data_IF_643492094394
#
_entry.id   IF_643492094394
#
_cell.length_a   1.000
_cell.length_b   1.000
_cell.length_c   1.000
_cell.angle_alpha   90.00
_cell.angle_beta   90.00
_cell.angle_gamma   90.00
#
_symmetry.space_group_name_H-M   'P 1'
#
loop_
_entity.id
_entity.type
_entity.pdbx_description
1 polymer ?
#
# COMPACT_ATOMS: atom_id res chain seq x y z
N UNK A 1 -16.89 -12.90 10.91
CA UNK A 1 -16.87 -12.26 9.27
C UNK A 1 -14.98 -11.70 9.42
N UNK A 2 -14.50 -12.41 8.15
CA UNK A 2 -13.06 -11.84 8.03
C UNK A 2 -13.22 -10.49 6.97
N UNK A 3 -11.84 -10.05 6.81
CA UNK A 3 -11.40 -8.98 6.00
C UNK A 3 -11.97 -9.56 4.33
N UNK A 4 -12.55 -8.91 3.89
CA UNK A 4 -12.87 -8.76 2.26
C UNK A 4 -11.54 -7.85 1.89
N UNK A 5 -10.70 -8.55 0.92
CA UNK A 5 -9.44 -8.00 0.39
C UNK A 5 -9.06 -7.63 -1.30
N UNK A 6 -9.38 -6.31 -1.80
CA UNK A 6 -9.24 -5.91 -3.01
C UNK A 6 -7.54 -6.03 -2.85
N UNK A 7 -6.73 -7.02 -3.75
CA UNK A 7 -5.32 -7.17 -4.15
C UNK A 7 -5.20 -5.94 -5.66
N UNK A 8 -4.37 -5.24 -5.96
CA UNK A 8 -4.70 -4.41 -7.06
C UNK A 8 -3.31 -4.29 -7.66
N UNK A 9 -2.99 -5.47 -8.97
CA UNK A 9 -1.81 -5.68 -9.31
C UNK A 9 -2.01 -5.40 -10.75
N UNK A 10 -0.57 -4.75 -11.42
CA UNK A 10 -1.09 -4.52 -12.54
C UNK A 10 -0.16 -5.44 -14.00
N UNK A 11 0.22 -6.28 -13.00
CA UNK A 11 1.36 -7.09 -13.84
C UNK A 11 1.00 -8.23 -14.04
N UNK A 12 0.04 -8.95 -14.74
CA UNK A 12 -0.22 -10.11 -14.82
C UNK A 12 0.38 -11.63 -13.89
N UNK A 13 1.24 -11.62 -15.24
CA UNK A 13 2.63 -12.25 -14.91
C UNK A 13 2.80 -13.09 -13.43
N UNK A 14 2.73 -11.52 -12.61
CA UNK A 14 3.24 -11.39 -10.92
C UNK A 14 1.84 -12.36 -10.28
N UNK A 15 0.94 -11.96 -11.01
CA UNK A 15 -0.21 -12.97 -10.33
C UNK A 15 0.00 -14.55 -10.63
N UNK A 16 0.04 -14.75 -11.73
CA UNK A 16 0.31 -15.99 -12.50
C UNK A 16 1.22 -16.50 -11.33
N UNK A 17 2.28 -16.29 -11.18
CA UNK A 17 3.77 -16.55 -10.61
C UNK A 17 3.30 -16.81 -8.53
N UNK A 18 2.72 -16.01 -8.19
CA UNK A 18 2.05 -16.13 -7.41
C UNK A 18 0.93 -17.69 -6.93
N UNK A 19 0.34 -17.59 -8.11
CA UNK A 19 -0.70 -18.78 -8.09
C UNK A 19 0.23 -20.38 -8.21
N UNK A 20 0.91 -19.93 -9.06
CA UNK A 20 1.82 -21.35 -9.58
C UNK A 20 3.03 -21.60 -8.87
N UNK A 21 3.77 -20.32 -8.62
CA UNK A 21 5.84 -20.95 -8.35
C UNK A 21 5.69 -20.46 -6.58
N UNK A 22 4.84 -19.55 -6.19
CA UNK A 22 5.17 -19.02 -5.03
C UNK A 22 4.16 -19.14 -4.20
N UNK A 23 3.09 -20.05 -4.64
CA UNK A 23 1.67 -20.95 -3.62
C UNK A 23 2.11 -21.42 -2.18
N UNK A 24 3.21 -22.12 -2.35
CA UNK A 24 3.56 -22.74 -0.95
C UNK A 24 4.33 -21.75 -0.10
N UNK A 25 4.93 -20.44 -0.71
CA UNK A 25 5.69 -19.71 0.29
C UNK A 25 4.71 -18.56 0.61
N UNK A 26 3.56 -18.22 -0.33
CA UNK A 26 2.60 -17.30 0.08
C UNK A 26 1.28 -17.72 0.80
N UNK A 27 1.16 -19.04 0.70
CA UNK A 27 0.15 -20.18 1.49
C UNK A 27 -1.43 -20.16 1.09
N UNK A 28 -1.37 -20.10 -0.66
CA UNK A 28 -2.24 -20.18 -0.72
C UNK A 28 -2.97 -19.09 -1.15
N UNK A 29 -2.58 -17.91 -0.59
CA UNK A 29 -3.47 -16.55 -0.32
C UNK A 29 -4.56 -16.20 -1.54
N UNK A 30 -3.74 -16.11 -2.12
CA UNK A 30 -4.71 -15.52 -4.08
C UNK A 30 -5.88 -16.66 -4.11
N UNK A 31 -5.97 -17.75 -3.49
CA UNK A 31 -7.26 -18.63 -3.57
C UNK A 31 -8.49 -18.66 -2.52
N UNK A 32 -8.32 -17.65 -1.34
CA UNK A 32 -8.73 -17.29 -0.61
C UNK A 32 -10.33 -16.39 -0.96
N UNK A 33 -11.06 -17.15 -0.85
CA UNK A 33 -12.25 -16.28 -1.51
C UNK A 33 -12.79 -14.93 -0.55
N UNK A 34 -11.95 -14.87 -0.20
CA UNK A 34 -12.11 -12.96 0.62
C UNK A 34 -10.89 -12.36 -0.30
N UNK A 35 -10.25 -12.79 -1.02
CA UNK A 35 -9.31 -11.86 -1.69
C UNK A 35 -9.82 -12.12 -3.34
N UNK A 36 -9.81 -10.60 -3.79
CA UNK A 36 -10.37 -10.33 -5.26
C UNK A 36 -9.22 -10.01 -6.12
N UNK A 37 -8.41 -10.59 -6.64
CA UNK A 37 -7.59 -10.19 -7.42
C UNK A 37 -8.48 -9.06 -8.49
N UNK A 38 -7.66 -8.10 -8.79
CA UNK A 38 -7.76 -7.04 -10.15
C UNK A 38 -6.67 -6.61 -10.18
N UNK A 39 -6.31 -7.14 -11.89
CA UNK A 39 -5.16 -6.47 -12.70
C UNK A 39 -5.53 -5.07 -13.76
N UNK A 40 -4.99 -4.04 -12.42
CA UNK A 40 -4.89 -2.82 -13.47
C UNK A 40 -4.11 -2.20 -12.33
N UNK A 41 -4.09 -0.69 -13.25
CA UNK A 41 -3.35 0.21 -11.93
C UNK A 41 -3.83 0.91 -10.96
N UNK A 42 -3.08 0.53 -9.93
CA UNK A 42 -3.06 1.29 -8.71
C UNK A 42 -3.85 2.44 -8.66
N UNK A 43 -3.33 3.41 -9.15
CA UNK A 43 -3.39 4.98 -9.59
C UNK A 43 -5.11 5.11 -10.03
N UNK A 44 -5.29 4.13 -11.34
CA UNK A 44 -6.61 4.55 -11.65
C UNK A 44 -7.35 3.76 -10.43
N UNK A 45 -7.06 2.79 -9.95
CA UNK A 45 -8.12 2.30 -8.41
C UNK A 45 -8.19 3.45 -7.54
N UNK A 46 -7.41 3.96 -7.19
CA UNK A 46 -7.33 4.87 -6.09
C UNK A 46 -7.99 6.24 -6.64
N UNK A 47 -7.78 6.75 -7.82
CA UNK A 47 -8.77 7.99 -8.48
C UNK A 47 -10.28 7.77 -8.70
N UNK A 48 -10.57 6.38 -9.28
CA UNK A 48 -11.70 6.35 -9.56
C UNK A 48 -12.60 5.45 -8.34
N UNK A 49 -12.04 5.00 -6.80
CA UNK A 49 -12.68 4.33 -5.94
C UNK A 49 -13.79 5.57 -5.31
N UNK A 50 -14.80 5.17 -4.44
CA UNK A 50 -15.76 5.62 -4.04
C UNK A 50 -15.23 6.45 -2.83
N UNK A 51 -15.71 7.13 -1.83
CA UNK A 51 -15.15 7.93 -0.77
C UNK A 51 -15.48 6.78 0.30
N UNK A 52 -15.47 6.82 0.86
CA UNK A 52 -15.53 6.24 2.45
C UNK A 52 -15.81 5.00 1.88
N UNK A 53 -15.09 4.07 1.57
CA UNK A 53 -15.20 2.55 0.59
C UNK A 53 -14.70 1.65 1.60
N UNK A 54 -12.84 2.46 1.95
CA UNK A 54 -12.33 0.92 2.50
C UNK A 54 -12.03 1.27 3.96
N UNK A 55 -12.15 0.27 4.89
CA UNK A 55 -11.28 0.08 6.26
C UNK A 55 -9.73 0.27 6.52
N UNK A 56 -8.83 0.31 5.29
CA UNK A 56 -8.00 -0.27 5.32
C UNK A 56 -6.84 0.19 3.74
N UNK A 57 -6.21 0.56 3.80
CA UNK A 57 -5.57 0.94 1.98
C UNK A 57 -3.68 0.66 2.79
N UNK A 58 -3.64 -0.51 1.95
CA UNK A 58 -1.75 -0.87 1.88
C UNK A 58 -1.25 -0.44 0.66
N UNK A 59 -0.59 0.50 0.40
CA UNK A 59 0.69 0.90 -0.77
C UNK A 59 2.10 0.31 -0.31
N UNK A 60 2.31 -0.80 -1.52
CA UNK A 60 3.45 -1.32 -2.03
C UNK A 60 3.61 -1.36 -2.70
N UNK A 61 3.93 -0.22 -3.89
CA UNK A 61 3.74 -0.28 -5.13
C UNK A 61 5.43 1.00 -5.28
N UNK A 62 6.21 0.02 -5.91
CA UNK A 62 7.91 0.04 -6.15
C UNK A 62 8.06 1.19 -6.47
N UNK A 63 9.26 1.86 -5.15
CA UNK A 63 9.60 3.08 -5.31
C UNK A 63 9.38 3.69 -4.18
N UNK A 64 8.55 3.86 -3.44
CA UNK A 64 8.28 4.36 -2.10
C UNK A 64 8.07 6.12 -2.24
N UNK A 65 8.57 6.40 -1.62
CA UNK A 65 8.29 7.95 -1.43
C UNK A 65 9.80 8.58 -2.00
N UNK A 66 10.50 7.89 -2.29
CA UNK A 66 11.86 8.62 -2.96
C UNK A 66 12.28 7.95 -4.11
N UNK A 67 11.16 7.15 -4.90
CA UNK A 67 11.69 6.29 -6.06
C UNK A 67 12.53 6.64 -7.38
N UNK A 68 12.75 5.81 -7.86
CA UNK A 68 13.42 5.77 -8.59
C UNK A 68 13.53 5.73 -10.07
N UNK A 69 12.12 4.94 -10.39
CA UNK A 69 12.13 4.33 -12.01
C UNK A 69 10.66 5.06 -12.63
N UNK A 70 9.67 4.96 -11.81
CA UNK A 70 8.51 5.25 -12.77
C UNK A 70 7.82 7.07 -11.71
N UNK A 71 7.42 7.99 -12.94
CA UNK A 71 6.83 9.12 -12.65
C UNK A 71 5.52 9.09 -12.31
N UNK A 72 4.95 7.73 -12.63
CA UNK A 72 3.27 7.31 -12.53
C UNK A 72 3.09 7.42 -10.98
N UNK A 73 4.04 6.05 -10.60
CA UNK A 73 3.55 5.94 -8.94
C UNK A 73 4.03 6.55 -7.99
N UNK A 74 4.48 7.63 -8.32
CA UNK A 74 4.77 9.28 -7.04
C UNK A 74 3.92 10.45 -7.50
N UNK A 75 3.08 9.66 -8.51
CA UNK A 75 1.86 10.73 -7.98
C UNK A 75 0.75 10.21 -7.29
N UNK A 76 0.97 9.18 -6.15
CA UNK A 76 0.43 8.88 -5.47
C UNK A 76 0.81 9.02 -3.64
N UNK A 77 2.37 9.71 -4.18
CA UNK A 77 2.68 10.06 -2.51
C UNK A 77 3.01 11.96 -2.43
N UNK A 78 2.00 12.17 -3.85
CA UNK A 78 2.05 13.60 -4.06
C UNK A 78 1.42 14.06 -2.91
N UNK A 79 0.97 15.18 -2.77
CA UNK A 79 -0.44 15.88 -1.73
C UNK A 79 -1.60 15.19 -2.65
N UNK A 80 -1.69 15.46 -3.46
CA UNK A 80 -3.03 14.93 -4.23
C UNK A 80 -2.80 13.35 -4.00
N UNK A 81 -2.26 12.67 -4.36
CA UNK A 81 -2.91 11.56 -4.50
C UNK A 81 -3.05 11.31 -2.94
N UNK A 82 -2.29 11.65 -1.73
CA UNK A 82 -2.41 11.02 -0.48
C UNK A 82 -4.11 11.97 -0.20
N UNK A 83 -4.48 13.09 -0.41
CA UNK A 83 -5.85 13.44 -0.41
C UNK A 83 -6.85 12.15 -0.47
N UNK A 84 -6.77 11.73 -1.95
CA UNK A 84 -7.19 10.52 -3.07
C UNK A 84 -7.36 9.49 -2.05
N UNK A 85 -6.30 9.02 -1.47
CA UNK A 85 -6.04 7.61 -0.63
C UNK A 85 -6.94 8.00 0.61
N UNK A 86 -6.46 9.49 1.26
CA UNK A 86 -7.50 9.49 2.35
C UNK A 86 -9.12 10.21 2.17
N UNK A 87 -9.38 10.18 1.46
CA UNK A 87 -10.96 10.06 0.46
C UNK A 87 -11.50 8.71 0.73
N UNK A 88 -11.02 7.82 -0.02
CA UNK A 88 -11.54 6.42 -0.20
C UNK A 88 -11.44 5.67 1.09
N UNK A 89 -10.73 6.15 2.63
CA UNK A 89 -10.84 5.21 3.71
C UNK A 89 -11.91 5.85 4.35
N UNK A 90 -12.93 5.15 5.05
CA UNK A 90 -13.84 5.60 6.26
C UNK A 90 -13.26 6.03 7.42
N UNK A 91 -14.09 6.91 8.40
CA UNK A 91 -13.86 7.62 9.10
C UNK A 91 -13.04 6.61 10.38
N UNK A 92 -11.76 7.51 11.17
CA UNK A 92 -11.31 6.47 11.65
C UNK A 92 -10.38 5.30 11.28
N UNK A 93 -10.42 5.18 10.09
CA UNK A 93 -9.82 4.10 9.32
C UNK A 93 -8.09 4.96 8.90
N UNK A 94 -7.09 3.87 8.61
CA UNK A 94 -6.03 4.14 8.23
C UNK A 94 -5.78 3.69 6.34
N UNK A 95 -4.18 4.23 6.26
CA UNK A 95 -3.39 3.65 5.12
C UNK A 95 -1.90 3.47 5.93
N UNK A 96 -1.43 2.28 4.81
CA UNK A 96 -0.10 1.96 5.26
C UNK A 96 0.57 2.31 3.98
N UNK A 97 2.03 3.08 4.28
CA UNK A 97 2.79 2.98 3.15
C UNK A 97 4.24 2.39 3.19
N UNK A 98 4.55 1.45 2.19
CA UNK A 98 5.47 0.77 2.65
C UNK A 98 6.73 1.67 1.70
N UNK A 99 7.93 1.90 2.79
CA UNK A 99 9.37 2.61 2.05
C UNK A 99 10.11 2.08 2.64
N UNK A 100 11.10 1.54 1.74
CA UNK A 100 12.61 1.24 2.07
C UNK A 100 13.49 2.33 3.06
N UNK A 101 13.03 3.17 3.30
CA UNK A 101 13.75 3.88 4.32
C UNK A 101 12.91 5.15 4.98
N UNK A 102 13.35 5.78 6.40
CA UNK A 102 12.32 7.36 6.49
C UNK A 102 12.66 8.18 5.55
N UNK A 103 11.68 8.72 5.43
CA UNK A 103 11.64 10.25 4.69
C UNK A 103 10.83 11.08 5.27
N UNK A 104 11.81 12.10 6.10
CA UNK A 104 10.70 13.13 6.78
C UNK A 104 9.60 14.08 5.84
N UNK A 105 10.24 14.40 4.55
CA UNK A 105 9.27 14.89 3.41
C UNK A 105 7.85 14.56 3.07
N UNK A 106 8.33 12.86 2.97
CA UNK A 106 6.67 12.26 2.81
C UNK A 106 5.68 12.45 4.23
N UNK A 107 6.14 12.01 5.27
CA UNK A 107 5.91 12.38 6.53
C UNK A 107 5.24 13.59 6.59
N UNK A 108 5.32 14.79 6.15
CA UNK A 108 5.45 16.29 6.62
C UNK A 108 3.94 16.74 5.29
N UNK A 109 3.96 15.65 4.04
CA UNK A 109 3.13 15.88 3.07
C UNK A 109 2.09 15.15 3.18
N UNK A 110 1.99 14.46 4.13
CA UNK A 110 0.88 13.25 4.60
C UNK A 110 -0.03 14.28 6.28
N UNK A 111 1.15 14.89 6.56
CA UNK A 111 0.46 15.77 7.86
C UNK A 111 0.01 16.64 7.13
N UNK A 112 0.30 17.02 6.20
CA UNK A 112 -0.19 18.55 5.61
C UNK A 112 -1.61 18.50 5.17
N UNK A 113 -1.77 17.01 4.90
CA UNK A 113 -3.69 16.65 3.96
C UNK A 113 -4.08 15.70 5.24
N UNK A 114 -4.09 16.44 6.59
CA UNK A 114 -4.61 16.06 7.80
C UNK A 114 -4.60 14.35 8.33
N UNK A 115 -3.18 13.41 7.70
CA UNK A 115 -3.42 12.34 8.69
C UNK A 115 -2.35 12.67 9.80
N UNK A 116 -2.47 11.66 11.01
CA UNK A 116 -1.94 11.13 11.97
C UNK A 116 -0.91 10.32 11.56
N UNK A 117 0.14 10.93 11.60
CA UNK A 117 1.30 9.79 10.97
C UNK A 117 1.57 9.28 12.50
N UNK A 118 2.56 7.80 12.20
CA UNK A 118 3.12 6.87 12.83
C UNK A 118 3.86 6.01 11.94
N UNK A 119 5.01 5.36 12.51
CA UNK A 119 5.55 4.78 12.02
C UNK A 119 5.90 3.27 12.37
N UNK A 120 6.03 2.39 11.56
CA UNK A 120 6.73 1.14 12.29
C UNK A 120 8.33 0.39 11.25
N UNK A 121 8.98 0.42 12.23
CA UNK A 121 10.23 -0.33 11.37
C UNK A 121 9.81 -1.61 11.28
N UNK A 122 10.23 -1.98 10.04
CA UNK A 122 10.31 -3.42 10.14
C UNK A 122 11.18 -4.38 9.84
N UNK A 123 11.98 -5.66 9.99
CA UNK A 123 13.24 -6.21 9.89
C UNK A 123 12.77 -6.78 8.65
N UNK A 124 14.29 -6.98 7.85
CA UNK A 124 13.90 -8.19 6.59
C UNK A 124 13.80 -9.54 6.84
N UNK A 125 13.69 -10.19 7.82
CA UNK A 125 13.38 -11.29 8.45
C UNK A 125 14.23 -11.57 10.09
N UNK A 126 13.60 -12.66 10.82
CA UNK A 126 12.92 -12.42 12.28
C UNK A 126 14.53 -12.24 13.22
N UNK A 127 15.94 -12.52 12.01
CA UNK A 127 17.04 -12.45 12.96
C UNK A 127 17.43 -11.31 12.75
N UNK A 128 16.82 -10.39 11.87
CA UNK A 128 17.95 -9.41 11.58
C UNK A 128 17.71 -8.36 12.51
N UNK A 129 19.21 -7.77 12.44
CA UNK A 129 19.35 -6.97 13.74
C UNK A 129 18.86 -5.27 13.36
N UNK A 130 19.24 -5.24 12.07
CA UNK A 130 18.39 -3.39 12.05
C UNK A 130 17.32 -3.59 11.11
N UNK A 131 16.51 -3.03 11.56
CA UNK A 131 14.88 -2.57 10.53
C UNK A 131 15.41 -1.74 8.65
N UNK A 132 15.38 -2.77 8.17
CA UNK A 132 15.55 -2.42 6.48
C UNK A 132 14.61 -1.67 6.20
N UNK A 133 13.15 -1.80 6.74
CA UNK A 133 12.11 -1.00 5.88
C UNK A 133 11.02 0.34 7.02
N UNK A 134 10.30 0.57 6.13
CA UNK A 134 9.33 2.08 7.25
C UNK A 134 8.19 1.49 6.41
N UNK A 135 7.30 1.07 7.58
CA UNK A 135 5.59 1.24 7.18
C UNK A 135 5.15 2.67 7.69
N UNK A 136 5.04 3.67 6.73
CA UNK A 136 4.22 4.78 7.51
C UNK A 136 2.70 4.51 7.41
N UNK A 137 2.57 4.85 9.01
CA UNK A 137 1.00 4.66 8.67
C UNK A 137 -0.22 6.31 9.40
N UNK A 138 -0.68 6.32 8.20
CA UNK A 138 -1.54 7.22 8.36
C UNK A 138 -3.00 7.06 8.70
N UNK A 139 -3.24 7.68 9.64
CA UNK A 139 -4.46 7.59 10.02
C UNK A 139 -5.64 8.66 9.73
N UNK A 140 -6.29 8.63 9.13
CA UNK A 140 -7.79 9.80 9.06
C UNK A 140 -8.15 9.90 9.94
#
# INVERSE_FOLDING_TARGET
>A
MGAQVDLIELVPMEVEWNRDFLKDLNGALLDDLRVKVIEVDAVDTIKQGDAQSYDAVILDVDNGSTGMVKTTNTSLYSHKGLRTVRRLLKPKCRAGFWSAGEDPHFKARMETVRFRVGHIRAKVHVGSMLAAYVINLANK
#
